data_IF_297853643280
#
_entry.id   IF_297853643280
#
_cell.length_a   1.000
_cell.length_b   1.000
_cell.length_c   1.000
_cell.angle_alpha   90.00
_cell.angle_beta   90.00
_cell.angle_gamma   90.00
#
_symmetry.space_group_name_H-M   'P 1'
#
loop_
_entity.id
_entity.type
_entity.pdbx_description
1 polymer ?
#
# COMPACT_ATOMS: atom_id res chain seq x y z
N UNK A 1 6.69 7.24 -5.19
CA UNK A 1 7.63 6.56 -6.60
C UNK A 1 6.88 5.67 -8.03
N UNK A 2 5.82 6.30 -7.87
CA UNK A 2 4.97 6.35 -9.06
C UNK A 2 4.68 7.74 -10.15
N UNK A 3 5.27 8.48 -9.89
CA UNK A 3 4.85 10.01 -10.19
C UNK A 3 5.21 10.21 -11.95
N UNK A 4 5.95 8.89 -12.76
CA UNK A 4 5.49 8.26 -14.34
C UNK A 4 4.28 8.19 -14.48
N UNK A 5 3.71 7.46 -13.79
CA UNK A 5 2.39 6.73 -14.23
C UNK A 5 1.30 7.55 -13.55
N UNK A 6 1.34 7.81 -12.27
CA UNK A 6 0.53 8.05 -11.28
C UNK A 6 0.70 9.90 -10.91
N UNK A 7 -0.26 10.39 -11.36
CA UNK A 7 -0.63 12.24 -10.63
C UNK A 7 -0.43 12.29 -8.91
N UNK A 8 0.45 12.68 -8.35
CA UNK A 8 0.25 13.07 -6.70
C UNK A 8 -0.89 13.91 -6.66
N UNK A 9 -1.54 15.03 -7.65
CA UNK A 9 -2.90 16.02 -7.29
C UNK A 9 -3.79 14.83 -7.39
N UNK A 10 -4.02 13.91 -8.63
CA UNK A 10 -4.83 13.17 -8.73
C UNK A 10 -5.48 11.92 -7.43
N UNK A 11 -3.99 11.10 -6.77
CA UNK A 11 -4.21 10.69 -5.81
C UNK A 11 -4.36 11.43 -4.07
N UNK A 12 -4.09 12.29 -4.36
CA UNK A 12 -4.25 13.08 -2.62
C UNK A 12 -6.10 13.74 -2.63
N UNK A 13 -6.62 13.72 -4.32
CA UNK A 13 -8.27 14.01 -4.31
C UNK A 13 -8.94 12.71 -4.33
N UNK A 14 -8.74 11.67 -4.59
CA UNK A 14 -9.08 10.55 -4.89
C UNK A 14 -8.82 9.37 -3.00
N UNK A 15 -8.27 9.84 -2.55
CA UNK A 15 -7.95 9.28 -0.65
C UNK A 15 -8.43 7.60 -0.90
N UNK A 16 -8.44 7.46 -1.80
CA UNK A 16 -8.88 5.44 -1.94
C UNK A 16 -8.42 5.00 -0.92
N UNK A 17 -6.96 4.73 -1.41
CA UNK A 17 -5.80 3.97 -0.64
C UNK A 17 -5.51 4.59 0.80
N UNK A 18 -6.24 5.05 1.78
CA UNK A 18 -6.85 5.42 2.89
C UNK A 18 -8.04 5.61 3.49
N UNK A 19 -8.80 5.05 2.97
CA UNK A 19 -9.92 4.56 3.54
C UNK A 19 -10.41 3.05 3.44
N UNK A 20 -10.76 2.26 4.14
CA UNK A 20 -11.02 1.16 4.45
C UNK A 20 -12.22 0.74 5.48
N UNK A 21 -12.84 -0.82 4.49
CA UNK A 21 -13.90 -1.28 4.86
C UNK A 21 -13.58 -2.15 6.06
N UNK A 22 -14.40 -3.13 6.41
CA UNK A 22 -14.19 -4.56 7.25
C UNK A 22 -13.60 -5.74 6.19
N UNK A 23 -13.45 -5.56 4.91
CA UNK A 23 -13.19 -6.51 3.97
C UNK A 23 -12.07 -6.51 3.43
N UNK A 24 -11.29 -5.12 3.69
CA UNK A 24 -9.64 -4.35 2.96
C UNK A 24 -8.87 -4.01 4.36
N UNK A 25 -9.39 -4.33 5.23
CA UNK A 25 -8.98 -3.86 6.43
C UNK A 25 -7.24 -3.89 6.42
N UNK A 26 -7.24 -5.53 5.91
CA UNK A 26 -6.14 -6.17 5.27
C UNK A 26 -4.74 -5.73 4.72
N UNK A 27 -5.38 -4.53 3.32
CA UNK A 27 -4.75 -3.78 2.79
C UNK A 27 -3.94 -2.36 3.76
N UNK A 28 -4.33 -2.00 5.14
CA UNK A 28 -3.95 -1.26 5.53
C UNK A 28 -1.65 -1.35 5.63
N UNK A 29 -1.44 0.05 5.26
CA UNK A 29 0.23 -0.44 5.54
C UNK A 29 0.89 -0.59 6.27
N UNK A 30 2.09 -1.61 6.08
CA UNK A 30 2.92 -1.59 7.39
C UNK A 30 3.85 -0.60 7.28
N UNK A 31 3.83 0.01 8.81
CA UNK A 31 5.38 0.73 9.17
C UNK A 31 6.27 0.37 9.61
N UNK A 32 7.24 0.69 9.56
CA UNK A 32 8.56 0.88 9.82
C UNK A 32 8.55 1.73 11.58
N UNK A 33 9.79 1.57 12.26
CA UNK A 33 10.05 2.13 13.59
C UNK A 33 9.67 3.66 13.16
N UNK A 34 11.01 4.34 12.13
CA UNK A 34 10.71 5.44 11.82
C UNK A 34 9.15 5.79 11.39
N UNK A 35 9.10 5.23 10.49
CA UNK A 35 7.46 6.16 9.48
C UNK A 35 6.75 5.79 10.84
N UNK A 36 6.55 5.14 11.58
CA UNK A 36 5.51 5.17 13.07
C UNK A 36 5.79 6.40 13.76
N UNK A 37 6.76 6.53 13.95
CA UNK A 37 7.30 7.78 15.11
C UNK A 37 7.15 9.10 14.53
N UNK A 38 7.26 9.10 12.99
CA UNK A 38 7.08 10.11 12.22
C UNK A 38 5.67 10.36 12.36
N UNK A 39 5.00 9.87 12.28
CA UNK A 39 3.08 10.08 12.39
C UNK A 39 2.87 10.40 13.61
N UNK A 40 3.38 9.54 14.76
CA UNK A 40 3.02 9.93 16.28
C UNK A 40 3.85 11.25 16.43
N UNK A 41 4.55 12.42 15.72
CA UNK A 41 5.20 13.18 16.07
C UNK A 41 3.93 14.39 15.82
N UNK A 42 2.71 13.94 14.82
CA UNK A 42 1.47 14.71 14.17
C UNK A 42 0.56 14.08 14.54
N UNK A 43 0.20 13.10 15.36
CA UNK A 43 -1.23 11.91 15.90
C UNK A 43 -0.66 11.59 17.16
N UNK A 44 -0.13 12.12 18.07
CA UNK A 44 0.48 11.20 18.73
C UNK A 44 -0.70 9.83 19.39
N UNK A 45 -2.09 10.09 19.47
CA UNK A 45 -2.74 9.27 19.93
C UNK A 45 -2.98 8.33 19.17
N UNK A 46 -2.70 8.11 18.00
CA UNK A 46 -2.04 7.09 16.96
C UNK A 46 -2.17 5.31 17.76
N UNK A 47 -3.05 4.30 17.64
CA UNK A 47 -2.60 3.40 18.05
C UNK A 47 -2.26 2.10 16.79
N UNK A 48 -0.86 1.71 17.55
CA UNK A 48 -0.60 0.49 16.34
C UNK A 48 -0.53 -0.92 17.33
N UNK A 49 -0.32 -2.18 16.33
CA UNK A 49 0.15 -3.03 16.83
C UNK A 49 1.77 -3.71 16.05
N UNK A 50 1.98 -4.35 16.89
CA UNK A 50 3.48 -5.04 16.11
C UNK A 50 2.95 -6.66 15.42
N UNK A 51 3.36 -6.58 13.53
CA UNK A 51 3.52 -7.47 12.82
C UNK A 51 5.12 -7.78 12.80
N UNK A 52 5.74 -8.84 12.61
CA UNK A 52 6.75 -9.26 11.96
C UNK A 52 7.59 -8.59 11.64
N UNK A 53 7.81 -7.58 12.57
CA UNK A 53 8.92 -6.73 12.59
C UNK A 53 8.77 -5.06 12.25
N UNK A 54 7.46 -5.17 11.65
CA UNK A 54 6.76 -3.77 11.51
C UNK A 54 5.42 -3.60 12.27
N UNK A 55 4.93 -2.82 12.12
CA UNK A 55 3.82 -1.74 12.56
C UNK A 55 2.10 -1.55 12.05
N UNK A 56 1.42 -1.96 11.80
CA UNK A 56 0.19 -2.13 11.54
C UNK A 56 -0.68 -1.09 12.65
N UNK A 57 -1.31 -0.44 12.23
CA UNK A 57 -2.64 0.28 13.06
C UNK A 57 -3.64 -0.31 13.75
N UNK A 58 -3.63 -0.12 14.71
CA UNK A 58 -4.53 -0.60 15.66
C UNK A 58 -6.15 -0.31 15.22
N UNK A 59 -6.98 -1.34 15.02
CA UNK A 59 -7.95 -0.92 13.89
C UNK A 59 -9.38 -1.80 14.86
N UNK A 60 -10.40 -1.08 15.76
CA UNK A 60 -11.82 -1.41 16.25
C UNK A 60 -12.18 -2.26 15.54
N UNK A 61 -13.50 -2.46 16.16
CA UNK A 61 -14.34 -3.72 15.37
C UNK A 61 -14.87 -2.88 14.54
N UNK A 62 -14.62 -2.84 13.05
CA UNK A 62 -16.07 -2.12 11.95
C UNK A 62 -17.21 -2.62 11.53
N UNK A 63 -18.52 -2.19 12.10
CA UNK A 63 -19.71 -2.66 12.00
C UNK A 63 -20.50 -1.88 10.66
N UNK A 64 -20.87 -2.88 9.78
CA UNK A 64 -21.73 -2.37 8.93
C UNK A 64 -21.13 -1.83 7.97
N UNK A 65 -21.03 -0.59 7.60
CA UNK A 65 -20.59 0.75 6.39
C UNK A 65 -19.96 1.34 6.93
N UNK A 66 -19.39 1.08 8.51
CA UNK A 66 -18.12 2.00 8.77
C UNK A 66 -16.88 1.54 8.08
N UNK A 67 -16.22 2.96 7.99
CA UNK A 67 -14.84 3.12 7.64
C UNK A 67 -14.04 3.27 8.29
N UNK A 68 -12.78 3.06 8.52
CA UNK A 68 -11.65 3.41 8.86
C UNK A 68 -11.42 3.72 7.94
N UNK A 69 -10.38 5.18 8.38
CA UNK A 69 -9.55 6.05 7.66
C UNK A 69 -8.18 6.14 8.27
N UNK A 70 -7.78 6.29 7.24
CA UNK A 70 -5.75 6.36 7.66
C UNK A 70 -5.11 7.23 8.85
N UNK A 71 -5.18 6.89 9.71
CA UNK A 71 -5.09 8.52 10.68
C UNK A 71 -3.72 9.45 10.04
N UNK A 72 -3.00 9.06 9.12
CA UNK A 72 -2.32 9.75 8.25
C UNK A 72 -3.02 10.49 7.08
N UNK A 73 -4.26 10.20 6.89
CA UNK A 73 -4.98 10.93 6.27
C UNK A 73 -5.42 12.07 6.72
N UNK A 74 -4.93 13.62 6.05
CA UNK A 74 -5.62 14.55 5.94
C UNK A 74 -6.86 15.00 5.06
N UNK A 75 -7.71 15.37 5.47
CA UNK A 75 -9.09 15.29 4.66
C UNK A 75 -9.02 16.46 3.37
N UNK A 76 -8.10 17.48 3.70
CA UNK A 76 -8.08 18.48 2.80
C UNK A 76 -6.90 18.48 1.97
N UNK A 77 -5.95 17.82 2.53
CA UNK A 77 -4.05 17.64 2.17
C UNK A 77 -3.34 16.53 1.41
N UNK A 78 -4.56 15.44 1.63
CA UNK A 78 -4.13 14.32 1.34
C UNK A 78 -3.56 13.28 2.59
N UNK A 79 -2.38 12.72 2.47
CA UNK A 79 -1.26 12.25 3.28
C UNK A 79 -0.10 12.83 3.88
N UNK A 80 -0.58 13.03 5.53
CA UNK A 80 0.45 14.19 5.72
C UNK A 80 1.92 13.58 6.27
N UNK A 81 2.08 12.54 5.69
CA UNK A 81 3.43 11.58 5.42
C UNK A 81 4.12 12.12 4.40
N UNK A 82 4.05 12.89 3.54
CA UNK A 82 4.19 13.06 2.07
C UNK A 82 4.51 12.57 0.96
N UNK A 83 6.49 12.81 1.06
CA UNK A 83 7.13 11.60 0.46
C UNK A 83 7.16 10.28 1.55
N UNK A 84 7.68 10.44 2.81
CA UNK A 84 7.98 9.69 3.92
C UNK A 84 6.52 8.28 4.08
N UNK A 85 6.31 8.48 3.39
CA UNK A 85 4.91 7.59 3.42
C UNK A 85 5.44 6.19 3.51
N UNK A 86 5.10 5.12 4.39
CA UNK A 86 5.17 3.32 3.91
C UNK A 86 5.25 3.19 2.61
N UNK A 87 5.95 2.04 2.59
CA UNK A 87 6.74 1.57 1.41
C UNK A 87 4.97 1.04 0.43
N UNK A 88 4.37 0.40 1.28
CA UNK A 88 3.04 -0.04 0.40
C UNK A 88 2.27 1.53 0.51
N UNK A 89 1.99 2.22 0.83
CA UNK A 89 1.91 3.85 0.36
C UNK A 89 1.98 4.04 -0.87
N UNK A 90 4.10 4.27 -1.34
CA UNK A 90 4.45 4.46 -2.03
C UNK A 90 4.84 3.54 -3.47
N UNK A 91 4.25 2.60 -2.82
CA UNK A 91 3.88 1.96 -4.45
C UNK A 91 2.68 1.52 -4.89
N UNK A 92 1.52 1.85 -4.04
CA UNK A 92 0.12 1.70 -4.53
C UNK A 92 -0.63 2.15 -5.40
N UNK A 93 -0.89 1.55 -6.57
CA UNK A 93 -1.72 0.13 -6.37
C UNK A 93 -1.30 -0.87 -6.58
N UNK A 94 0.05 -1.08 -6.76
CA UNK A 94 0.54 -2.23 -6.72
C UNK A 94 0.97 -3.08 -4.93
N UNK A 95 1.30 -4.08 -5.08
CA UNK A 95 0.87 -4.88 -4.00
C UNK A 95 2.30 -6.16 -3.84
N UNK A 96 2.78 -6.51 -3.23
CA UNK A 96 3.57 -7.83 -3.30
C UNK A 96 3.00 -8.81 -2.27
N UNK A 97 2.51 -10.10 -3.39
CA UNK A 97 2.04 -11.35 -2.03
C UNK A 97 2.41 -12.75 -2.55
N UNK A 98 2.45 -13.48 -1.36
CA UNK A 98 2.11 -14.64 -1.47
C UNK A 98 1.49 -15.46 -2.16
N UNK A 99 2.40 -16.15 -3.44
CA UNK A 99 0.87 -17.52 -4.27
C UNK A 99 1.73 -18.57 -3.98
N UNK A 100 1.23 -19.59 -3.18
CA UNK A 100 1.38 -20.44 -3.40
C UNK A 100 3.11 -20.77 -2.89
N UNK A 101 3.27 -20.07 -1.94
CA UNK A 101 5.35 -19.93 -1.86
C UNK A 101 5.93 -19.29 -2.59
N UNK A 102 5.58 -18.30 -3.46
CA UNK A 102 6.13 -17.78 -4.94
C UNK A 102 5.72 -16.07 -4.09
N UNK A 103 6.64 -15.36 -4.67
CA UNK A 103 6.36 -13.52 -4.41
C UNK A 103 5.79 -13.29 -5.93
N UNK A 104 4.94 -12.77 -5.68
CA UNK A 104 4.23 -12.02 -7.43
C UNK A 104 3.97 -10.13 -6.87
N UNK A 105 4.21 -9.72 -7.77
CA UNK A 105 3.69 -8.06 -7.95
C UNK A 105 2.35 -8.36 -8.39
N UNK A 106 1.27 -8.03 -7.30
CA UNK A 106 0.09 -7.86 -8.16
C UNK A 106 -0.60 -6.48 -7.88
N UNK A 107 -1.79 -6.32 -8.65
CA UNK A 107 -2.21 -4.40 -8.59
C UNK A 107 -3.82 -4.55 -8.37
N UNK A 108 -4.13 -3.34 -7.36
CA UNK A 108 -5.65 -3.20 -6.73
C UNK A 108 -6.20 -2.85 -8.22
N UNK A 109 -7.69 -3.53 -8.55
CA UNK A 109 -8.20 -3.54 -9.88
C UNK A 109 -9.15 -1.68 -9.30
N UNK A 110 -8.94 -1.56 -8.47
CA UNK A 110 -10.05 0.29 -7.84
C UNK A 110 -9.04 0.77 -8.02
N UNK A 111 -7.97 0.98 -8.42
CA UNK A 111 -7.48 2.42 -8.83
C UNK A 111 -7.76 3.09 -10.22
N UNK A 112 -8.65 3.63 -10.58
CA UNK A 112 -9.08 4.18 -11.74
C UNK A 112 -8.23 4.62 -12.86
N UNK A 113 -7.63 5.18 -12.08
CA UNK A 113 -5.77 6.16 -12.53
C UNK A 113 -5.00 5.16 -13.39
N UNK A 114 -4.77 3.92 -12.85
CA UNK A 114 -3.77 3.04 -13.18
C UNK A 114 -4.91 2.17 -14.15
N UNK A 115 -5.77 1.33 -13.58
CA UNK A 115 -7.01 0.13 -14.10
C UNK A 115 -6.81 0.82 -15.20
N UNK A 116 -7.24 2.23 -15.84
CA UNK A 116 -7.65 2.47 -17.44
C UNK A 116 -6.55 2.55 -18.29
N UNK A 117 -5.45 2.58 -17.52
CA UNK A 117 -4.18 2.49 -18.40
C UNK A 117 -3.72 1.04 -19.22
N UNK A 118 -3.18 1.46 -20.64
CA UNK A 118 -2.71 -0.30 -21.35
C UNK A 118 -1.98 -0.91 -20.34
N UNK A 119 -2.03 -2.09 -20.20
CA UNK A 119 -1.18 -3.45 -19.15
C UNK A 119 -0.14 -3.09 -19.61
N UNK A 120 0.83 -2.78 -21.17
CA UNK A 120 2.08 -2.61 -21.01
C UNK A 120 2.72 -1.49 -20.71
N UNK A 121 2.11 -0.83 -20.68
CA UNK A 121 2.65 0.41 -19.78
C UNK A 121 2.59 0.30 -18.59
N UNK A 122 1.57 -0.14 -17.59
CA UNK A 122 1.88 -0.54 -16.14
C UNK A 122 2.77 -1.68 -16.09
N UNK A 123 2.70 -2.98 -16.90
CA UNK A 123 3.77 -3.82 -16.80
C UNK A 123 5.13 -3.52 -16.98
N UNK A 124 5.26 -2.70 -18.09
CA UNK A 124 6.25 -2.15 -18.56
C UNK A 124 7.22 -0.68 -17.07
N UNK A 125 6.08 -0.33 -17.02
CA UNK A 125 7.00 0.51 -15.89
C UNK A 125 7.06 -0.46 -14.42
N UNK A 126 6.37 -0.95 -14.32
CA UNK A 126 6.59 -1.91 -13.46
C UNK A 126 7.85 -2.69 -13.13
N UNK A 127 8.40 -3.83 -14.63
CA UNK A 127 9.53 -4.06 -14.76
C UNK A 127 11.12 -3.28 -15.01
N UNK A 128 10.60 -2.03 -15.32
CA UNK A 128 11.96 -1.30 -16.18
C UNK A 128 12.23 -0.31 -14.60
N UNK A 129 11.14 -0.14 -13.65
CA UNK A 129 11.41 1.15 -12.43
C UNK A 129 11.26 0.24 -10.94
N UNK A 130 10.25 -0.57 -10.90
CA UNK A 130 9.82 -0.88 -9.36
C UNK A 130 10.25 -2.52 -8.96
N UNK A 131 10.08 -3.48 -10.09
CA UNK A 131 10.07 -4.59 -9.59
C UNK A 131 10.57 -4.96 -8.69
N UNK A 132 12.41 -4.59 -9.03
CA UNK A 132 13.63 -4.83 -8.39
C UNK A 132 13.64 -4.55 -7.07
N UNK A 133 13.21 -2.83 -7.03
CA UNK A 133 12.79 -2.20 -5.47
C UNK A 133 11.78 -3.00 -4.68
N UNK A 134 10.70 -3.78 -5.00
CA UNK A 134 9.91 -4.26 -4.81
C UNK A 134 10.12 -5.58 -3.82
N UNK A 135 10.78 -6.22 -4.93
CA UNK A 135 11.70 -7.74 -4.10
C UNK A 135 12.86 -7.09 -3.70
N UNK A 136 13.59 -6.29 -3.40
CA UNK A 136 14.73 -6.16 -2.46
C UNK A 136 14.35 -5.13 -1.16
N UNK A 137 13.15 -4.76 -1.44
CA UNK A 137 12.35 -4.48 -0.09
C UNK A 137 11.74 -5.09 0.70
N UNK A 138 11.12 -5.95 0.50
CA UNK A 138 10.41 -7.40 0.75
C UNK A 138 11.30 -8.19 1.21
N UNK A 139 12.69 -8.45 0.79
CA UNK A 139 13.74 -9.28 1.28
C UNK A 139 14.19 -9.15 2.86
N UNK A 140 13.91 -7.47 3.01
CA UNK A 140 14.80 -6.48 4.04
C UNK A 140 13.07 -6.83 5.23
N UNK A 141 11.69 -6.99 5.08
CA UNK A 141 10.94 -6.72 5.17
C UNK A 141 9.65 -7.44 4.84
N UNK A 142 9.96 -8.62 5.18
CA UNK A 142 8.77 -10.12 4.85
C UNK A 142 7.44 -9.67 5.16
N UNK A 143 6.80 -8.74 5.99
CA UNK A 143 6.05 -8.25 6.77
C UNK A 143 5.10 -7.67 5.83
N UNK A 144 5.13 -6.86 4.75
CA UNK A 144 5.06 -6.34 3.87
C UNK A 144 4.24 -7.39 3.06
N UNK A 145 4.71 -8.66 2.67
CA UNK A 145 4.21 -9.98 1.94
C UNK A 145 3.01 -10.29 2.60
N UNK A 146 1.61 -9.77 1.62
CA UNK A 146 0.41 -10.41 1.94
C UNK A 146 -0.21 -11.40 1.29
N UNK A 147 -0.74 -12.25 1.96
CA UNK A 147 -1.51 -13.77 1.69
C UNK A 147 -2.18 -13.21 -0.06
N UNK A 148 -2.09 -13.97 -0.81
CA UNK A 148 -2.91 -13.74 -2.19
C UNK A 148 -4.29 -13.18 -2.12
N UNK A 149 -5.23 -12.64 -2.70
CA UNK A 149 -5.83 -11.84 -3.23
C UNK A 149 -6.56 -12.23 -4.04
N UNK A 150 -7.28 -13.22 -4.31
CA UNK A 150 -7.71 -13.34 -6.38
C UNK A 150 -8.71 -12.48 -6.72
N UNK A 151 -8.89 -11.39 -6.41
CA UNK A 151 -9.57 -10.34 -6.87
C UNK A 151 -8.18 -9.13 -7.38
N UNK A 152 -6.66 -9.35 -6.94
CA UNK A 152 -5.86 -8.97 -7.04
C UNK A 152 -5.39 -9.39 -8.61
N UNK A 153 -5.45 -9.11 -9.77
CA UNK A 153 -4.17 -9.70 -10.97
C UNK A 153 -3.23 -9.53 -10.81
N UNK A 154 -2.59 -10.97 -10.84
CA UNK A 154 -0.74 -11.11 -11.60
C UNK A 154 -0.43 -10.24 -12.74
N UNK A 155 1.09 -9.46 -12.07
CA UNK A 155 1.74 -8.59 -12.98
C UNK A 155 2.74 -9.53 -13.08
N UNK A 156 3.76 -9.63 -12.29
CA UNK A 156 4.88 -10.43 -12.56
C UNK A 156 5.03 -10.98 -11.42
N UNK A 157 5.54 -13.21 -11.30
CA UNK A 157 5.86 -13.73 -10.26
C UNK A 157 7.42 -13.34 -10.65
N UNK A 158 8.09 -13.60 -9.03
CA UNK A 158 9.24 -13.51 -9.41
C UNK A 158 9.82 -14.78 -9.55
N UNK A 159 11.29 -14.60 -10.65
CA UNK A 159 11.83 -15.77 -11.06
C UNK A 159 12.91 -16.38 -10.04
N UNK A 160 13.23 -17.30 -10.03
CA UNK A 160 14.20 -17.92 -9.52
C UNK A 160 15.62 -17.77 -10.13
#
# INVERSE_FOLDING_TARGET
MLKKILSNKKCAECKLCCSFDRYDVWETPVFTEETKNLLLQMRPDTKFITKDGGYLFRIDELINNELFYCPALDMEKGCILGDNKPFDCRIWPYRIMNIGGKRAITIAPICEELFNRPISEIVGFLKDELAEKIFDYADKHPEIIKEYDDMYPILLVERD
#
